data_IF_562848951423
#
_entry.id   IF_562848951423
#
_cell.length_a   1.000
_cell.length_b   1.000
_cell.length_c   1.000
_cell.angle_alpha   90.00
_cell.angle_beta   90.00
_cell.angle_gamma   90.00
#
_symmetry.space_group_name_H-M   'P 1'
#
loop_
_entity.id
_entity.type
_entity.pdbx_description
1 polymer ?
#
# COMPACT_ATOMS: atom_id res chain seq x y z
N UNK A 1 29.81 2.17 11.05
CA UNK A 1 28.73 1.31 11.57
C UNK A 1 27.73 0.50 10.84
N UNK A 2 27.34 -0.82 10.23
CA UNK A 2 26.64 -1.62 9.67
C UNK A 2 25.26 -1.49 9.78
N UNK A 3 24.34 -0.85 9.39
CA UNK A 3 23.23 -0.86 9.75
C UNK A 3 22.86 -1.99 9.75
N UNK A 4 22.54 -3.07 10.74
CA UNK A 4 21.79 -4.56 10.16
C UNK A 4 20.86 -4.50 9.58
N UNK A 5 20.61 -4.73 8.34
CA UNK A 5 19.66 -4.43 7.34
C UNK A 5 18.71 -5.98 8.20
N UNK A 6 17.82 -5.78 9.51
CA UNK A 6 16.82 -6.78 10.14
C UNK A 6 16.08 -6.93 9.10
N UNK A 7 15.89 -8.64 8.50
CA UNK A 7 14.64 -8.43 7.88
C UNK A 7 13.41 -8.51 8.56
N UNK A 8 12.51 -7.83 7.95
CA UNK A 8 11.14 -7.64 8.17
C UNK A 8 10.31 -8.93 8.84
N UNK A 9 9.97 -8.99 9.99
CA UNK A 9 9.36 -10.06 10.65
C UNK A 9 8.00 -10.92 9.81
N UNK A 10 7.83 -12.02 9.97
CA UNK A 10 6.89 -12.66 9.14
C UNK A 10 5.78 -12.22 9.57
N UNK A 11 5.23 -11.64 10.35
CA UNK A 11 3.88 -10.88 10.69
C UNK A 11 3.56 -9.96 9.86
N UNK A 12 4.98 -8.68 9.86
CA UNK A 12 5.25 -7.70 9.08
C UNK A 12 4.78 -7.64 7.98
N UNK A 13 5.36 -8.95 7.22
CA UNK A 13 5.48 -10.01 5.47
C UNK A 13 3.76 -9.92 5.57
N UNK A 14 3.12 -10.66 6.26
CA UNK A 14 1.51 -11.14 5.97
C UNK A 14 0.66 -10.20 6.54
N UNK A 15 0.84 -9.04 7.11
CA UNK A 15 0.08 -7.75 7.58
C UNK A 15 0.24 -6.81 6.38
N UNK A 16 0.67 -6.84 5.88
CA UNK A 16 1.79 -5.95 3.99
C UNK A 16 0.09 -6.66 3.04
N UNK A 17 1.06 -7.83 2.96
CA UNK A 17 0.28 -8.50 1.65
C UNK A 17 -1.42 -8.30 1.83
N UNK A 18 -1.43 -8.60 3.05
CA UNK A 18 -2.99 -8.90 3.35
C UNK A 18 -3.94 -7.59 3.41
N UNK A 19 -3.48 -6.59 3.74
CA UNK A 19 -4.15 -5.40 3.28
C UNK A 19 -3.65 -4.28 2.54
N UNK A 20 -2.77 -4.65 1.53
CA UNK A 20 -2.42 -4.37 0.01
C UNK A 20 -3.83 -5.15 -0.87
N UNK A 21 -4.26 -6.59 -0.36
CA UNK A 21 -5.06 -7.12 -1.41
C UNK A 21 -6.23 -6.75 -1.22
N UNK A 22 -6.34 -6.44 0.38
CA UNK A 22 -7.44 -6.09 0.46
C UNK A 22 -7.84 -4.41 0.18
N UNK A 23 -6.93 -3.35 0.15
CA UNK A 23 -7.17 -2.36 -0.48
C UNK A 23 -7.37 -2.29 -1.79
N UNK A 24 -6.77 -3.38 -2.46
CA UNK A 24 -6.97 -3.56 -4.13
C UNK A 24 -9.10 -4.19 -4.21
N UNK A 25 -9.02 -5.00 -3.19
CA UNK A 25 -10.49 -5.70 -3.68
C UNK A 25 -11.64 -5.01 -2.38
N UNK A 26 -11.59 -4.57 -1.87
CA UNK A 26 -12.74 -3.72 -0.37
C UNK A 26 -11.95 -2.90 0.11
N UNK A 27 -12.21 -1.65 -0.38
CA UNK A 27 -11.25 -0.32 -0.11
C UNK A 27 -12.12 0.01 1.07
N UNK A 28 -13.51 -0.11 1.59
CA UNK A 28 -14.20 0.29 2.77
C UNK A 28 -13.90 -0.47 4.31
N UNK A 29 -13.82 -1.47 3.58
CA UNK A 29 -13.62 -2.69 4.90
C UNK A 29 -11.73 -2.53 5.11
N UNK A 30 -10.61 -2.28 4.28
CA UNK A 30 -9.70 -1.71 4.85
C UNK A 30 -9.48 -0.86 5.04
N UNK A 31 -10.44 0.45 5.68
CA UNK A 31 -10.58 1.67 5.99
C UNK A 31 -10.66 1.23 7.36
N UNK A 32 -11.99 0.90 7.48
CA UNK A 32 -12.36 0.26 9.15
C UNK A 32 -11.50 -0.62 9.88
N UNK A 33 -10.77 -1.70 9.38
CA UNK A 33 -9.35 -2.08 9.85
C UNK A 33 -8.36 -1.59 10.20
N UNK A 34 -8.06 -0.64 9.06
CA UNK A 34 -7.32 0.04 9.82
C UNK A 34 -7.92 1.51 10.56
N UNK A 35 -8.96 1.92 10.76
CA UNK A 35 -9.11 2.53 12.12
C UNK A 35 -9.32 2.01 13.19
N UNK A 36 -8.82 0.54 13.35
CA UNK A 36 -8.51 -0.21 14.79
C UNK A 36 -7.37 0.15 15.26
N UNK A 37 -7.11 0.54 16.52
CA UNK A 37 -6.14 1.03 17.45
C UNK A 37 -5.18 -0.17 17.68
N UNK A 38 -5.35 -1.38 16.99
CA UNK A 38 -4.33 -2.28 17.27
C UNK A 38 -2.55 -2.09 17.00
N UNK A 39 -2.00 -2.58 17.31
CA UNK A 39 -0.42 -2.22 17.75
C UNK A 39 0.18 -4.07 17.85
N UNK A 40 1.24 -3.77 17.04
CA UNK A 40 2.56 -4.54 16.96
C UNK A 40 2.99 -5.07 14.97
N UNK A 41 3.51 -5.77 14.92
CA UNK A 41 4.00 -5.55 13.72
C UNK A 41 3.64 -5.85 12.61
N UNK A 42 2.40 -7.10 12.68
CA UNK A 42 1.21 -7.49 12.12
C UNK A 42 0.50 -6.08 11.05
N UNK A 43 -0.01 -5.22 12.01
CA UNK A 43 -0.20 -3.96 12.05
C UNK A 43 0.03 -2.72 11.60
N UNK A 44 1.44 -3.03 11.49
CA UNK A 44 2.75 -2.18 10.93
C UNK A 44 2.54 -2.15 9.67
N UNK A 45 2.78 -3.84 9.12
CA UNK A 45 2.55 -3.91 8.25
C UNK A 45 1.54 -3.77 6.85
N UNK A 46 0.24 -3.70 7.67
CA UNK A 46 -0.77 -3.63 6.92
C UNK A 46 -1.14 -2.55 6.71
N UNK A 47 -0.52 -0.90 7.57
CA UNK A 47 -0.16 0.86 7.57
C UNK A 47 0.66 0.24 6.09
N UNK A 48 1.59 -0.07 6.04
CA UNK A 48 2.50 -0.30 5.24
C UNK A 48 1.77 -0.90 3.87
N UNK A 49 1.48 -1.37 3.96
CA UNK A 49 0.94 -2.37 2.95
C UNK A 49 -0.29 -1.48 2.37
N UNK A 50 -1.37 -0.83 3.37
CA UNK A 50 -2.15 0.28 2.52
C UNK A 50 -1.79 1.77 1.82
N UNK A 51 -0.13 1.62 2.45
CA UNK A 51 -0.19 3.06 1.68
C UNK A 51 0.47 2.95 0.68
N UNK A 52 1.11 1.82 0.29
CA UNK A 52 1.79 1.23 -0.97
C UNK A 52 1.12 1.12 -1.57
N UNK A 53 0.28 0.46 -1.80
CA UNK A 53 -1.38 0.75 -2.87
C UNK A 53 -1.77 2.00 -3.51
N UNK A 54 -2.16 3.01 -2.27
CA UNK A 54 -2.50 3.93 -2.37
C UNK A 54 -1.64 4.92 -3.34
N UNK A 55 -0.09 4.59 -2.86
CA UNK A 55 1.33 5.16 -3.84
C UNK A 55 0.81 5.14 -5.29
N UNK A 56 0.37 3.77 -5.21
CA UNK A 56 0.55 3.21 -7.10
C UNK A 56 -0.67 3.18 -7.69
N UNK A 57 -1.59 3.76 -7.12
CA UNK A 57 -2.67 3.81 -7.31
C UNK A 57 -2.82 5.44 -7.55
N UNK A 58 -1.96 6.48 -7.59
CA UNK A 58 -1.78 7.65 -7.63
C UNK A 58 -1.24 7.55 -8.71
N UNK A 59 0.57 7.38 -8.72
CA UNK A 59 1.19 7.00 -9.95
C UNK A 59 0.70 6.51 -11.33
N UNK A 60 -0.14 5.25 -11.02
CA UNK A 60 -1.07 5.01 -12.29
C UNK A 60 -1.85 6.20 -12.85
N UNK A 61 -2.74 6.68 -11.74
CA UNK A 61 -3.65 8.02 -12.43
C UNK A 61 -2.96 8.96 -12.84
N UNK A 62 -1.47 9.41 -12.28
CA UNK A 62 -0.97 10.42 -12.88
C UNK A 62 -0.24 10.16 -14.28
N UNK A 63 0.00 8.89 -14.91
CA UNK A 63 1.10 8.54 -16.09
C UNK A 63 -0.37 8.32 -17.18
N UNK A 64 -1.60 7.85 -16.88
CA UNK A 64 -2.55 8.22 -17.83
C UNK A 64 -2.98 9.22 -18.31
N UNK A 65 -3.48 10.26 -17.13
CA UNK A 65 -3.09 11.47 -17.57
C UNK A 65 -1.68 12.06 -18.69
N UNK A 66 -0.95 11.82 -18.26
CA UNK A 66 0.14 11.80 -19.26
C UNK A 66 0.29 11.64 -20.70
N UNK A 67 -0.23 10.50 -20.25
CA UNK A 67 -0.38 10.10 -22.07
C UNK A 67 -1.80 10.06 -23.04
N UNK A 68 -3.25 10.64 -21.92
CA UNK A 68 -4.20 11.17 -22.91
C UNK A 68 -3.57 12.38 -23.50
N UNK A 69 -2.93 13.28 -23.28
CA UNK A 69 -2.89 14.61 -23.60
C UNK A 69 -2.00 14.42 -24.82
N UNK A 70 -1.22 13.16 -24.84
CA UNK A 70 -0.04 13.21 -25.54
C UNK A 70 -0.34 12.64 -26.78
N UNK A 71 -1.66 11.98 -26.81
CA UNK A 71 -2.39 11.41 -27.82
C UNK A 71 -3.71 12.54 -28.51
N UNK A 72 -3.79 13.44 -27.99
CA UNK A 72 -4.81 14.78 -28.75
C UNK A 72 -3.96 15.81 -29.21
N UNK A 73 -2.66 15.59 -29.43
CA UNK A 73 -1.73 16.51 -29.92
C UNK A 73 -1.35 15.80 -31.44
N UNK A 74 -1.86 14.83 -32.24
CA UNK A 74 -2.03 14.28 -33.19
C UNK A 74 -2.71 14.17 -34.22
#
# INVERSE_FOLDING_TARGET
MAEEQQDPSPEYIKGFNQMYKLKQEMPEVAQQVLSSKAEGDRVKGMTAGARQYELERIREVSQKGHEQTREREI
#
